data_IF_671193599238
#
_entry.id   IF_671193599238
#
_cell.length_a   1.000
_cell.length_b   1.000
_cell.length_c   1.000
_cell.angle_alpha   90.00
_cell.angle_beta   90.00
_cell.angle_gamma   90.00
#
_symmetry.space_group_name_H-M   'P 1'
#
loop_
_entity.id
_entity.type
_entity.pdbx_description
1 polymer ?
#
# COMPACT_ATOMS: atom_id res chain seq x y z
N UNK A 1 4.46 -13.47 -24.41
CA UNK A 1 5.84 -12.86 -24.38
C UNK A 1 5.54 -10.74 -24.20
N UNK A 2 3.78 -10.43 -24.63
CA UNK A 2 3.55 -9.23 -24.27
C UNK A 2 2.72 -9.01 -22.96
N UNK A 3 2.24 -10.61 -22.34
CA UNK A 3 1.41 -10.48 -21.55
C UNK A 3 2.05 -10.32 -20.26
N UNK A 4 3.72 -11.21 -20.02
CA UNK A 4 4.79 -11.47 -19.23
C UNK A 4 5.46 -9.86 -18.90
N UNK A 5 5.72 -9.39 -20.05
CA UNK A 5 6.16 -7.52 -19.56
C UNK A 5 4.96 -6.64 -19.24
N UNK A 6 3.67 -6.77 -19.32
CA UNK A 6 2.65 -5.99 -19.22
C UNK A 6 2.35 -6.61 -17.48
N UNK A 7 2.52 -8.08 -17.55
CA UNK A 7 2.69 -8.02 -15.46
C UNK A 7 3.68 -7.26 -15.06
N UNK A 8 5.00 -7.42 -15.59
CA UNK A 8 6.22 -7.15 -14.42
C UNK A 8 5.81 -5.57 -14.61
N UNK A 9 5.53 -4.57 -15.72
CA UNK A 9 5.34 -3.06 -15.72
C UNK A 9 4.32 -3.00 -14.40
N UNK A 10 3.00 -3.66 -14.28
CA UNK A 10 2.20 -3.39 -13.34
C UNK A 10 2.43 -4.04 -12.08
N UNK A 11 3.25 -4.57 -11.98
CA UNK A 11 3.63 -5.20 -10.51
C UNK A 11 4.80 -4.23 -10.06
N UNK A 12 5.61 -4.24 -10.51
CA UNK A 12 6.42 -3.01 -9.92
C UNK A 12 6.09 -1.68 -9.90
N UNK A 13 4.46 -1.08 -10.75
CA UNK A 13 4.19 0.46 -10.24
C UNK A 13 3.46 0.23 -9.12
N UNK A 14 2.73 -1.36 -8.88
CA UNK A 14 1.72 -1.33 -7.95
C UNK A 14 2.71 -1.52 -6.89
N UNK A 15 3.27 -2.57 -6.21
CA UNK A 15 4.38 -2.86 -5.42
C UNK A 15 5.35 -1.96 -4.97
N UNK A 16 5.78 -0.98 -5.63
CA UNK A 16 6.85 -0.23 -5.47
C UNK A 16 6.19 1.03 -5.02
N UNK A 17 4.93 1.17 -5.29
CA UNK A 17 3.79 2.37 -5.01
C UNK A 17 3.33 2.03 -3.62
N UNK A 18 3.33 0.80 -3.01
CA UNK A 18 2.91 0.89 -1.45
C UNK A 18 4.29 1.13 -0.58
N UNK A 19 5.69 1.21 -1.42
CA UNK A 19 6.54 1.72 -0.52
C UNK A 19 6.14 3.20 0.08
N UNK A 20 6.11 4.00 -0.63
CA UNK A 20 6.05 5.68 -0.32
C UNK A 20 4.72 5.01 0.81
N UNK A 21 3.45 4.40 -0.11
CA UNK A 21 2.12 4.86 1.49
C UNK A 21 2.11 3.95 2.82
N UNK A 22 3.24 2.91 2.95
CA UNK A 22 3.81 2.43 4.27
C UNK A 22 4.64 3.64 5.04
N UNK A 23 5.19 4.17 4.36
CA UNK A 23 6.18 4.83 4.99
C UNK A 23 5.05 6.06 5.10
N UNK A 24 4.24 6.90 4.68
CA UNK A 24 3.47 7.86 4.85
C UNK A 24 2.90 7.49 6.23
N UNK A 25 1.88 6.31 6.02
CA UNK A 25 1.01 5.88 7.02
C UNK A 25 1.89 5.42 8.65
N UNK A 26 2.82 4.73 8.21
CA UNK A 26 4.02 5.03 9.52
C UNK A 26 4.65 6.25 9.94
N UNK A 27 5.16 7.36 9.30
CA UNK A 27 4.89 8.96 9.37
C UNK A 27 3.85 8.88 10.45
N UNK A 28 2.26 9.12 10.09
CA UNK A 28 1.52 9.81 10.75
C UNK A 28 1.10 8.85 12.10
N UNK A 29 1.26 7.98 11.70
CA UNK A 29 1.39 6.60 12.98
C UNK A 29 2.18 7.37 14.21
N UNK A 30 3.13 7.83 13.77
CA UNK A 30 4.14 7.99 14.69
C UNK A 30 4.25 9.33 15.83
N UNK A 31 3.15 10.69 14.72
CA UNK A 31 3.04 11.95 14.70
C UNK A 31 1.78 11.51 15.92
N UNK A 32 2.21 12.20 17.29
CA UNK A 32 0.96 12.77 18.34
C UNK A 32 -0.17 13.93 17.38
N UNK A 33 -0.94 13.45 17.41
CA UNK A 33 -2.20 13.67 16.76
C UNK A 33 -2.27 15.71 17.20
N UNK A 34 -1.28 16.11 17.73
CA UNK A 34 -1.50 17.31 18.39
C UNK A 34 -1.35 19.04 17.53
N UNK A 35 -1.56 18.54 16.20
CA UNK A 35 -1.10 19.39 15.27
C UNK A 35 -2.08 19.56 13.87
N UNK A 36 -3.28 19.09 14.34
CA UNK A 36 -4.21 18.79 13.35
C UNK A 36 -5.34 20.19 13.71
N UNK A 37 -5.94 20.82 12.76
CA UNK A 37 -6.47 21.67 13.78
C UNK A 37 -8.44 21.12 13.91
N UNK A 38 -8.82 21.93 14.89
CA UNK A 38 -9.98 20.91 15.62
C UNK A 38 -11.36 20.10 14.63
N UNK A 39 -11.27 21.12 13.22
CA UNK A 39 -12.54 20.63 12.00
C UNK A 39 -11.93 19.61 11.35
N UNK A 40 -10.96 19.20 11.49
CA UNK A 40 -10.03 17.95 10.69
C UNK A 40 -10.52 16.20 11.38
N UNK A 41 -11.46 15.94 10.38
CA UNK A 41 -11.76 14.20 10.67
C UNK A 41 -10.17 13.79 11.33
N UNK A 42 -10.11 12.79 12.45
CA UNK A 42 -9.00 12.14 12.55
C UNK A 42 -8.94 10.50 12.49
N UNK A 43 -8.36 10.23 11.26
CA UNK A 43 -8.56 8.39 11.57
C UNK A 43 -7.37 8.00 12.55
N UNK A 44 -7.94 6.89 12.98
CA UNK A 44 -6.82 6.11 13.67
C UNK A 44 -5.23 5.73 13.42
N UNK A 45 -4.33 6.28 13.11
CA UNK A 45 -3.25 6.23 12.60
C UNK A 45 -2.81 4.80 13.11
N UNK A 46 -3.07 3.88 13.77
CA UNK A 46 -2.90 2.57 13.91
C UNK A 46 -4.08 1.70 13.05
N UNK A 47 -5.24 1.58 12.82
CA UNK A 47 -5.65 1.28 11.83
C UNK A 47 -5.38 1.49 10.63
N UNK A 48 -4.78 2.53 9.93
CA UNK A 48 -4.45 3.42 8.90
C UNK A 48 -3.38 2.62 8.87
N UNK A 49 -2.47 2.23 9.44
CA UNK A 49 -0.94 1.68 9.31
C UNK A 49 -1.52 0.62 8.77
N UNK A 50 -2.19 -0.89 9.72
CA UNK A 50 -2.53 -1.85 9.14
C UNK A 50 -3.38 -2.06 8.25
N UNK A 51 -4.08 -1.13 7.85
CA UNK A 51 -5.24 -1.41 6.70
C UNK A 51 -3.96 -1.39 5.84
N UNK A 52 -3.03 -0.33 5.17
CA UNK A 52 -2.21 0.05 4.66
C UNK A 52 -1.28 -1.38 4.18
N UNK A 53 -1.22 -1.97 5.68
CA UNK A 53 0.00 -2.90 5.25
C UNK A 53 -0.98 -3.96 4.75
N UNK A 54 -1.91 -4.39 4.96
CA UNK A 54 -3.00 -5.41 4.84
C UNK A 54 -2.89 -5.63 3.81
N UNK A 55 -3.28 -4.31 2.65
CA UNK A 55 -3.42 -4.05 1.27
C UNK A 55 -2.34 -4.25 0.55
N UNK A 56 -1.18 -3.80 1.31
CA UNK A 56 -0.04 -4.44 0.74
C UNK A 56 0.67 -5.62 0.05
N UNK A 57 -0.13 -6.49 1.41
CA UNK A 57 0.48 -8.01 1.35
C UNK A 57 -0.64 -8.94 0.15
N UNK A 58 -2.24 -7.99 0.74
CA UNK A 58 -2.49 -8.35 -0.71
C UNK A 58 -2.69 -8.24 -2.15
N UNK A 59 -2.39 -7.06 -2.34
CA UNK A 59 -1.77 -6.62 -3.72
C UNK A 59 -0.41 -8.27 -3.86
N UNK A 60 0.43 -8.03 -3.26
CA UNK A 60 1.46 -9.23 -3.21
C UNK A 60 0.51 -10.61 -3.19
N UNK A 61 0.06 -10.54 -2.87
CA UNK A 61 -0.84 -12.16 -2.81
C UNK A 61 -1.82 -12.24 -4.32
N UNK A 62 -2.49 -11.22 -4.44
CA UNK A 62 -2.88 -10.85 -5.60
C UNK A 62 -1.81 -11.19 -7.07
N UNK A 63 -0.82 -10.35 -6.81
CA UNK A 63 0.45 -10.54 -8.10
C UNK A 63 0.98 -11.65 -8.05
N UNK A 64 1.10 -12.53 -6.76
CA UNK A 64 1.62 -14.01 -6.78
C UNK A 64 0.58 -15.16 -7.55
N UNK A 65 -0.89 -14.61 -7.23
CA UNK A 65 -1.73 -15.61 -7.98
C UNK A 65 -1.75 -15.23 -9.54
N UNK A 66 -1.23 -14.02 -10.33
CA UNK A 66 -1.74 -14.10 -11.70
C UNK A 66 -0.31 -14.42 -11.64
N UNK A 67 0.93 -14.13 -11.41
CA UNK A 67 2.02 -15.19 -11.61
C UNK A 67 1.87 -16.15 -12.25
N UNK A 68 1.24 -16.85 -11.50
CA UNK A 68 0.93 -18.63 -11.82
C UNK A 68 -0.09 -18.77 -12.34
N UNK A 69 -1.29 -17.88 -13.03
CA UNK A 69 -1.92 -18.24 -14.27
C UNK A 69 -1.24 -17.43 -15.07
N UNK A 70 -0.24 -16.87 -15.55
CA UNK A 70 0.51 -16.46 -16.84
C UNK A 70 0.85 -17.95 -17.18
N UNK A 71 -0.01 -17.50 -18.95
CA UNK A 71 0.55 -18.07 -19.75
C UNK A 71 2.10 -18.58 -20.41
#
# INVERSE_FOLDING_TARGET
MIAWLIFWLAAIVAIGGQIPLILAAWRLYRQPFQQAPANVPRSDGRADLGWTILTALATLALFGAAYLALP
#
